data_IF_010661382284
#
_entry.id   IF_010661382284
#
_cell.length_a   1.000
_cell.length_b   1.000
_cell.length_c   1.000
_cell.angle_alpha   90.00
_cell.angle_beta   90.00
_cell.angle_gamma   90.00
#
_symmetry.space_group_name_H-M   'P 1'
#
loop_
_entity.id
_entity.type
_entity.pdbx_description
1 polymer ?
#
# COMPACT_ATOMS: atom_id res chain seq x y z
N UNK A 1 33.50 -77.38 -30.67
CA UNK A 1 32.10 -78.43 -30.47
C UNK A 1 31.17 -78.08 -29.20
N UNK A 2 30.15 -77.96 -29.43
CA UNK A 2 29.27 -77.96 -28.11
C UNK A 2 29.11 -76.69 -27.50
N UNK A 3 28.09 -75.63 -27.25
CA UNK A 3 26.74 -75.82 -27.18
C UNK A 3 25.88 -75.84 -25.61
N UNK A 4 26.08 -74.72 -25.06
CA UNK A 4 25.30 -74.95 -23.45
C UNK A 4 23.74 -74.01 -23.45
N UNK A 5 22.77 -74.74 -23.54
CA UNK A 5 21.55 -73.61 -23.77
C UNK A 5 21.09 -72.99 -22.88
N UNK A 6 20.61 -71.56 -22.91
CA UNK A 6 19.88 -71.18 -22.07
C UNK A 6 18.36 -71.22 -21.86
N UNK A 7 18.18 -71.49 -20.26
CA UNK A 7 16.49 -71.62 -19.99
C UNK A 7 16.30 -69.81 -19.81
N UNK A 8 15.47 -69.21 -20.22
CA UNK A 8 14.70 -68.11 -20.09
C UNK A 8 13.63 -68.26 -19.09
N UNK A 9 13.42 -67.48 -17.96
CA UNK A 9 11.94 -68.06 -17.52
C UNK A 9 11.53 -66.76 -17.45
N UNK A 10 10.35 -66.61 -18.32
CA UNK A 10 9.40 -65.68 -18.75
C UNK A 10 8.85 -64.93 -17.57
N UNK A 11 8.85 -64.19 -16.79
CA UNK A 11 7.76 -63.20 -15.93
C UNK A 11 7.40 -61.98 -16.58
N UNK A 12 6.07 -62.19 -16.86
CA UNK A 12 4.90 -61.61 -17.24
C UNK A 12 4.81 -60.49 -15.91
N UNK A 13 4.32 -59.21 -17.06
CA UNK A 13 4.32 -57.78 -16.28
C UNK A 13 2.69 -58.29 -16.10
N UNK A 14 2.24 -57.89 -14.65
CA UNK A 14 0.71 -57.55 -14.17
C UNK A 14 0.61 -56.21 -14.53
N UNK A 15 -0.33 -56.13 -15.39
CA UNK A 15 -0.89 -54.52 -15.55
C UNK A 15 -1.90 -54.69 -14.49
N UNK A 16 -1.58 -53.48 -13.98
CA UNK A 16 -1.93 -52.80 -12.59
C UNK A 16 -3.12 -51.74 -13.79
N UNK A 17 -4.24 -51.82 -13.29
CA UNK A 17 -5.18 -50.93 -13.85
C UNK A 17 -4.75 -49.29 -13.68
N UNK A 18 -5.15 -48.65 -14.54
CA UNK A 18 -5.13 -47.32 -14.25
C UNK A 18 -6.54 -46.76 -13.04
N UNK A 19 -6.17 -45.90 -12.49
CA UNK A 19 -7.28 -44.93 -11.73
C UNK A 19 -8.31 -44.59 -12.93
N UNK A 20 -9.76 -44.51 -12.73
CA UNK A 20 -10.17 -43.91 -13.72
C UNK A 20 -9.99 -42.48 -12.86
N UNK A 21 -10.39 -41.46 -13.88
CA UNK A 21 -9.95 -40.08 -13.60
C UNK A 21 -11.56 -39.71 -13.06
N UNK A 22 -12.02 -39.56 -11.61
CA UNK A 22 -13.44 -39.34 -11.18
C UNK A 22 -13.85 -37.93 -11.62
N UNK A 23 -14.59 -37.52 -12.41
CA UNK A 23 -14.66 -36.27 -13.00
C UNK A 23 -16.14 -35.50 -11.41
N UNK A 24 -14.66 -34.87 -11.11
CA UNK A 24 -14.83 -34.13 -9.58
C UNK A 24 -15.85 -32.44 -10.73
N UNK A 25 -17.43 -32.44 -10.07
CA UNK A 25 -18.35 -31.67 -10.50
C UNK A 25 -17.43 -30.08 -10.45
N UNK A 26 -17.13 -29.30 -11.53
CA UNK A 26 -16.29 -27.68 -11.49
C UNK A 26 -17.46 -27.41 -10.24
N UNK A 27 -16.44 -26.92 -9.32
CA UNK A 27 -17.37 -25.88 -8.57
C UNK A 27 -17.94 -24.76 -8.94
N UNK A 28 -19.70 -25.04 -9.30
CA UNK A 28 -20.48 -23.53 -9.74
C UNK A 28 -19.85 -22.19 -9.30
N UNK A 29 -19.50 -21.37 -10.14
CA UNK A 29 -19.42 -19.77 -9.81
C UNK A 29 -20.30 -19.52 -8.60
N UNK A 30 -20.22 -19.81 -7.66
CA UNK A 30 -21.17 -18.58 -6.33
C UNK A 30 -21.38 -17.70 -6.93
N UNK A 31 -22.28 -16.85 -7.47
CA UNK A 31 -22.30 -15.37 -7.64
C UNK A 31 -21.97 -14.46 -6.63
N UNK A 32 -20.86 -13.79 -6.69
CA UNK A 32 -20.35 -13.79 -5.32
C UNK A 32 -21.50 -12.34 -4.67
N UNK A 33 -22.52 -12.56 -4.41
CA UNK A 33 -22.83 -11.08 -3.45
C UNK A 33 -21.53 -10.62 -2.60
N UNK A 34 -21.45 -9.21 -3.04
CA UNK A 34 -20.48 -8.35 -2.61
C UNK A 34 -20.58 -8.30 -1.05
N UNK A 35 -19.70 -8.74 -0.25
CA UNK A 35 -19.46 -8.34 1.37
C UNK A 35 -19.53 -7.40 1.58
N UNK A 36 -21.04 -6.43 2.24
CA UNK A 36 -20.42 -4.83 2.02
C UNK A 36 -20.08 -4.80 3.69
N UNK A 37 -18.92 -4.91 3.99
CA UNK A 37 -18.60 -3.73 5.13
C UNK A 37 -19.60 -2.25 4.90
N UNK A 38 -19.24 -1.40 5.79
CA UNK A 38 -19.52 -0.11 6.23
C UNK A 38 -18.64 0.61 4.96
N UNK A 39 -19.44 1.80 4.54
CA UNK A 39 -19.10 2.85 3.49
C UNK A 39 -17.90 3.43 3.84
N UNK A 40 -18.47 4.01 5.08
CA UNK A 40 -17.56 4.44 5.74
C UNK A 40 -17.54 4.12 7.26
N UNK A 41 -16.81 4.51 8.03
CA UNK A 41 -15.85 3.82 9.64
C UNK A 41 -15.25 5.15 9.90
N UNK A 42 -15.81 5.69 10.49
CA UNK A 42 -15.67 6.85 11.59
C UNK A 42 -15.51 6.55 13.18
N UNK A 43 -14.48 6.49 13.38
CA UNK A 43 -13.83 6.18 14.98
C UNK A 43 -13.14 7.21 15.51
N UNK A 44 -12.69 7.16 16.78
CA UNK A 44 -11.96 8.37 17.83
C UNK A 44 -11.03 7.08 18.59
N UNK A 45 -9.81 7.80 18.20
CA UNK A 45 -8.19 7.28 19.18
C UNK A 45 -7.53 8.42 19.34
N UNK A 46 -7.43 9.24 20.92
CA UNK A 46 -5.97 9.56 20.92
C UNK A 46 -4.89 9.67 20.55
N UNK A 47 -4.24 10.71 20.08
CA UNK A 47 -2.95 10.90 19.57
C UNK A 47 -2.06 9.72 18.89
N UNK A 48 -2.78 8.80 17.96
CA UNK A 48 -2.66 7.67 17.51
C UNK A 48 -2.29 8.53 16.16
N UNK A 49 -3.42 9.65 15.17
CA UNK A 49 -2.48 9.97 14.15
C UNK A 49 -1.95 9.33 13.34
N UNK A 50 -3.14 8.04 12.51
CA UNK A 50 -2.71 7.06 11.59
C UNK A 50 -2.29 7.66 10.13
N UNK A 51 -1.07 7.36 9.57
CA UNK A 51 -0.45 7.10 8.42
C UNK A 51 -1.01 6.16 7.83
N UNK A 52 -0.04 5.11 8.00
CA UNK A 52 -0.19 3.56 7.75
C UNK A 52 -1.07 3.06 8.34
N UNK A 53 -2.02 2.40 7.02
CA UNK A 53 -3.13 0.88 7.04
C UNK A 53 -2.96 0.08 6.35
N UNK A 54 -3.14 -1.65 7.42
CA UNK A 54 -3.26 -2.36 6.26
C UNK A 54 -4.97 -3.20 6.74
N UNK A 55 -4.78 -4.40 5.84
CA UNK A 55 -6.30 -5.25 6.53
C UNK A 55 -5.45 -6.45 6.52
N UNK A 56 -5.70 -6.66 8.12
CA UNK A 56 -5.72 -8.25 8.28
C UNK A 56 -6.57 -8.85 8.32
N UNK A 57 -6.51 -9.94 7.25
CA UNK A 57 -7.64 -11.36 6.90
C UNK A 57 -7.45 -12.04 8.58
N UNK A 58 -7.03 -12.34 9.38
CA UNK A 58 -6.68 -12.70 10.16
C UNK A 58 -7.91 -12.22 11.32
N UNK A 59 -7.66 -11.21 11.45
CA UNK A 59 -8.62 -10.72 12.27
C UNK A 59 -10.56 -10.39 11.64
N UNK A 60 -10.32 -9.95 10.04
CA UNK A 60 -11.45 -9.08 9.72
C UNK A 60 -11.50 -7.65 10.02
N UNK A 61 -9.73 -7.30 9.99
CA UNK A 61 -9.92 -5.61 10.76
C UNK A 61 -8.66 -5.07 9.66
N UNK A 62 -8.34 -3.31 10.16
CA UNK A 62 -7.74 -3.07 9.80
C UNK A 62 -6.63 -2.89 10.86
N UNK A 63 -5.38 -2.64 10.71
CA UNK A 63 -3.87 -2.13 11.51
C UNK A 63 -3.60 -0.96 11.07
N UNK A 64 -3.72 -0.02 12.10
CA UNK A 64 -2.78 1.09 11.89
C UNK A 64 -1.58 1.50 12.94
N UNK A 65 -0.92 2.51 12.29
CA UNK A 65 0.18 2.86 12.76
C UNK A 65 -0.20 3.99 13.72
N UNK A 66 0.43 5.05 14.69
CA UNK A 66 0.80 5.70 15.17
C UNK A 66 1.55 7.06 14.25
N UNK A 67 1.20 7.80 13.95
CA UNK A 67 2.41 8.99 13.84
C UNK A 67 3.43 9.61 14.91
N UNK A 68 2.37 10.10 16.13
CA UNK A 68 2.75 10.55 17.13
C UNK A 68 3.12 8.98 18.36
N UNK A 69 2.76 8.27 18.95
CA UNK A 69 2.88 7.89 19.44
C UNK A 69 4.07 5.93 19.36
N UNK A 70 3.76 6.01 18.35
CA UNK A 70 4.65 4.72 17.90
C UNK A 70 3.72 3.48 18.43
N UNK A 71 2.68 3.52 18.20
CA UNK A 71 1.62 2.08 18.77
C UNK A 71 1.08 1.74 17.19
N UNK A 72 0.74 0.65 17.64
CA UNK A 72 -0.36 0.04 16.59
C UNK A 72 -1.61 -0.36 17.08
N UNK A 73 -2.51 0.00 16.36
CA UNK A 73 -3.89 -0.10 16.74
C UNK A 73 -4.82 -0.83 15.36
N UNK A 74 -5.83 -1.88 16.40
CA UNK A 74 -6.85 -2.74 15.30
C UNK A 74 -8.17 -1.52 15.36
N UNK A 75 -8.38 -1.62 14.26
CA UNK A 75 -9.65 -0.95 13.71
C UNK A 75 -10.60 -1.93 13.21
N UNK A 76 -11.72 -1.95 13.97
CA UNK A 76 -12.68 -3.08 13.46
C UNK A 76 -13.59 -2.36 12.34
N UNK A 77 -14.76 -3.29 11.73
CA UNK A 77 -15.72 -2.93 10.39
C UNK A 77 -16.53 -2.12 11.58
N UNK A 78 -16.88 -2.39 12.48
CA UNK A 78 -17.79 -1.65 13.63
C UNK A 78 -17.63 -0.10 13.82
N UNK A 79 -16.64 0.07 14.01
CA UNK A 79 -15.04 1.38 13.99
C UNK A 79 -14.81 1.36 15.28
N UNK A 80 -14.47 0.18 16.41
CA UNK A 80 -14.22 -0.52 17.72
C UNK A 80 -12.65 -0.49 17.08
N UNK A 81 -11.87 0.34 18.33
CA UNK A 81 -10.49 0.91 18.38
C UNK A 81 -9.92 -0.26 19.62
N UNK A 82 -8.72 -1.05 18.94
CA UNK A 82 -8.13 -1.63 20.28
C UNK A 82 -6.82 -1.19 20.13
N UNK A 83 -5.79 -1.27 21.34
CA UNK A 83 -4.33 -1.01 20.61
C UNK A 83 -3.70 -3.12 20.60
N UNK A 84 -2.76 -3.09 19.31
CA UNK A 84 -2.16 -4.11 19.72
C UNK A 84 -0.91 -4.16 19.80
N UNK A 85 -0.13 -3.26 20.21
CA UNK A 85 0.97 -3.33 20.14
C UNK A 85 1.52 -1.71 21.05
N UNK A 86 2.52 -1.83 22.19
CA UNK A 86 2.39 -0.95 22.71
C UNK A 86 3.29 0.40 21.92
N UNK A 87 4.05 1.16 22.23
CA UNK A 87 4.81 2.07 21.64
C UNK A 87 6.49 1.76 21.46
N UNK A 88 6.99 1.65 20.30
CA UNK A 88 8.15 1.02 19.99
C UNK A 88 9.59 2.22 20.39
N UNK A 89 9.28 3.11 21.22
CA UNK A 89 10.04 4.26 21.51
C UNK A 89 9.73 5.18 20.86
N UNK A 90 10.32 6.71 20.65
CA UNK A 90 9.82 8.20 20.15
C UNK A 90 9.60 7.96 19.00
N UNK A 91 8.67 7.21 18.00
CA UNK A 91 8.78 7.33 16.54
C UNK A 91 7.63 7.86 15.85
N UNK A 92 7.35 7.91 15.08
CA UNK A 92 6.44 7.91 13.91
C UNK A 92 6.39 6.07 13.66
N UNK A 93 5.32 5.64 13.37
CA UNK A 93 5.05 4.21 12.62
C UNK A 93 3.83 4.47 11.83
N UNK A 94 4.55 4.57 10.27
CA UNK A 94 4.22 4.29 9.17
C UNK A 94 3.80 3.45 8.02
N UNK A 95 4.02 3.39 6.85
CA UNK A 95 3.59 2.13 6.61
C UNK A 95 3.71 0.95 6.35
N UNK A 96 2.39 0.22 7.14
CA UNK A 96 2.32 -0.88 7.39
C UNK A 96 1.52 -1.85 6.61
N UNK A 97 2.48 -3.10 6.51
CA UNK A 97 1.83 -4.37 5.32
C UNK A 97 1.86 -5.42 6.37
N UNK A 98 0.85 -6.27 6.27
CA UNK A 98 0.53 -7.80 6.53
C UNK A 98 1.40 -8.97 6.09
N UNK A 99 2.28 -9.70 6.50
CA UNK A 99 2.48 -11.03 5.37
C UNK A 99 1.94 -11.97 6.22
N UNK A 100 0.96 -12.38 5.72
CA UNK A 100 -0.13 -13.62 6.64
C UNK A 100 1.05 -15.22 6.31
N UNK A 101 1.62 -14.76 5.62
CA UNK A 101 2.85 -16.41 4.74
C UNK A 101 3.68 -16.55 5.92
N UNK A 102 4.03 -15.30 6.18
CA UNK A 102 5.28 -15.71 7.90
C UNK A 102 4.99 -14.53 8.94
N UNK A 103 3.56 -14.95 8.80
CA UNK A 103 2.71 -14.45 10.16
C UNK A 103 3.71 -13.09 10.99
N UNK A 104 3.53 -12.29 9.88
CA UNK A 104 4.09 -11.18 10.75
C UNK A 104 3.76 -9.66 9.92
N UNK A 105 3.68 -9.05 10.90
CA UNK A 105 3.28 -7.41 10.71
C UNK A 105 4.18 -6.71 10.42
N UNK A 106 4.40 -5.79 9.47
CA UNK A 106 5.79 -5.30 8.63
C UNK A 106 5.52 -3.90 8.88
N UNK A 107 6.32 -2.44 9.83
CA UNK A 107 6.12 -1.55 10.30
C UNK A 107 7.23 -0.72 9.81
N UNK A 108 7.24 0.44 8.96
CA UNK A 108 7.87 1.33 8.89
C UNK A 108 8.32 2.58 9.61
N UNK A 109 9.48 3.05 10.92
CA UNK A 109 9.41 4.13 11.57
C UNK A 109 10.64 4.70 11.59
N UNK A 110 9.98 5.91 12.02
CA UNK A 110 11.16 7.00 11.52
C UNK A 110 11.13 7.98 12.88
N UNK A 111 11.85 9.08 13.56
CA UNK A 111 12.04 9.65 14.11
C UNK A 111 12.05 11.41 13.66
N UNK A 112 11.98 11.28 11.98
CA UNK A 112 11.96 12.28 11.55
C UNK A 112 11.56 13.51 11.91
N UNK A 113 10.28 13.18 11.80
CA UNK A 113 9.32 14.26 12.20
C UNK A 113 8.96 14.57 13.22
N UNK A 114 9.35 13.79 14.67
CA UNK A 114 9.47 13.77 16.18
C UNK A 114 10.38 14.74 16.87
N UNK A 115 11.72 13.91 15.83
CA UNK A 115 12.97 15.49 16.12
C UNK A 115 13.05 16.73 15.78
N UNK A 116 11.76 17.29 14.68
CA UNK A 116 11.65 18.50 14.23
C UNK A 116 11.42 19.06 14.91
N UNK A 117 10.21 18.63 15.65
CA UNK A 117 9.08 19.09 16.16
C UNK A 117 9.22 18.91 18.24
N UNK A 118 9.48 17.73 18.14
CA UNK A 118 9.48 17.41 19.99
C UNK A 118 11.08 17.59 20.55
N UNK A 119 11.16 17.68 21.76
CA UNK A 119 12.77 17.03 22.31
C UNK A 119 12.66 15.85 22.82
N UNK A 120 13.69 15.17 21.91
CA UNK A 120 13.74 13.51 21.63
C UNK A 120 15.26 13.14 23.01
N UNK A 121 15.65 13.77 23.70
CA UNK A 121 16.75 14.05 24.66
C UNK A 121 18.06 13.51 23.77
N UNK A 122 18.76 12.17 24.31
CA UNK A 122 19.87 11.56 24.02
C UNK A 122 19.33 10.60 22.52
N UNK A 123 18.02 10.54 21.92
CA UNK A 123 17.98 9.52 21.26
C UNK A 123 18.75 9.56 20.11
N UNK A 124 19.39 9.10 19.71
CA UNK A 124 19.89 8.85 18.25
C UNK A 124 19.14 8.87 16.97
N UNK A 125 19.07 9.69 15.78
CA UNK A 125 18.22 9.39 14.31
C UNK A 125 18.26 7.86 14.91
N UNK A 126 16.83 7.80 14.50
CA UNK A 126 16.49 6.23 14.52
C UNK A 126 15.25 6.31 12.77
N UNK A 127 15.06 5.63 12.65
CA UNK A 127 14.42 4.78 11.23
C UNK A 127 14.90 3.63 10.76
N UNK A 128 13.50 2.77 10.68
CA UNK A 128 14.08 1.29 10.21
C UNK A 128 12.42 0.65 10.32
N UNK A 129 12.84 -0.63 10.05
CA UNK A 129 11.46 -1.42 9.84
C UNK A 129 11.26 -2.45 10.83
N UNK A 130 10.16 -2.26 11.87
CA UNK A 130 9.67 -3.31 13.06
C UNK A 130 8.90 -4.23 12.75
N UNK A 131 9.54 -5.28 12.79
CA UNK A 131 8.41 -6.56 12.80
C UNK A 131 7.75 -7.05 14.02
N UNK A 132 6.61 -7.45 13.85
CA UNK A 132 5.65 -7.51 15.03
C UNK A 132 5.03 -8.96 14.51
N UNK A 133 4.91 -9.61 15.74
CA UNK A 133 3.67 -11.18 15.33
C UNK A 133 2.55 -10.71 15.08
N UNK A 134 1.77 -11.18 13.41
CA UNK A 134 0.90 -10.75 13.50
C UNK A 134 -0.13 -11.40 14.45
N UNK A 135 -0.54 -12.96 14.93
CA UNK A 135 -1.16 -13.34 15.92
C UNK A 135 -2.00 -12.46 17.40
N UNK A 136 0.08 -12.19 17.80
CA UNK A 136 -0.33 -11.57 19.20
C UNK A 136 0.39 -10.02 19.07
N UNK A 137 0.49 -9.44 18.17
CA UNK A 137 1.09 -8.44 18.05
C UNK A 137 2.41 -8.04 18.66
N UNK A 138 3.14 -9.18 19.18
CA UNK A 138 4.26 -8.92 19.74
C UNK A 138 5.48 -8.47 18.70
N UNK A 139 6.39 -7.34 19.11
CA UNK A 139 7.45 -6.91 18.63
C UNK A 139 8.28 -8.41 18.58
N UNK A 140 9.14 -8.41 17.64
CA UNK A 140 9.77 -9.94 17.18
C UNK A 140 10.97 -8.98 17.15
N UNK A 141 11.03 -7.94 16.31
CA UNK A 141 12.38 -7.68 15.75
C UNK A 141 12.23 -5.49 15.25
N UNK A 142 13.19 -5.09 15.90
CA UNK A 142 13.66 -3.71 15.01
C UNK A 142 15.00 -3.86 13.82
N UNK A 143 14.63 -3.20 12.94
CA UNK A 143 15.67 -3.53 11.97
C UNK A 143 15.95 -1.55 11.26
N UNK A 144 17.46 -1.71 11.97
CA UNK A 144 18.37 -0.41 11.92
C UNK A 144 18.56 0.07 9.99
N UNK A 145 17.28 0.77 9.36
CA UNK A 145 17.86 1.15 8.12
C UNK A 145 18.36 2.59 7.81
N UNK A 146 18.77 3.54 9.01
CA UNK A 146 19.89 4.67 9.00
C UNK A 146 20.89 4.06 8.73
N UNK A 147 21.68 2.50 9.36
CA UNK A 147 22.91 2.17 9.00
C UNK A 147 23.86 3.49 9.65
N UNK A 148 23.56 4.48 10.49
CA UNK A 148 24.18 4.98 10.95
C UNK A 148 24.31 6.74 9.99
N UNK A 149 23.06 6.87 9.22
CA UNK A 149 22.73 8.15 8.49
C UNK A 149 22.46 9.23 9.63
N UNK A 150 22.65 10.89 9.32
CA UNK A 150 22.47 10.94 10.31
C UNK A 150 21.30 11.95 9.86
N UNK A 151 20.50 11.44 8.60
CA UNK A 151 19.31 11.85 8.08
C UNK A 151 18.60 11.42 7.33
N UNK A 152 17.48 10.34 7.39
CA UNK A 152 16.84 9.39 7.18
C UNK A 152 15.22 9.12 7.42
N UNK A 153 14.47 8.94 6.65
CA UNK A 153 12.59 8.75 6.82
C UNK A 153 12.53 7.82 6.09
N UNK A 154 12.73 6.21 6.47
CA UNK A 154 12.03 5.41 6.39
C UNK A 154 10.24 5.53 6.49
N UNK A 155 9.60 5.77 5.03
CA UNK A 155 8.44 6.12 4.78
C UNK A 155 7.07 4.79 5.11
N UNK A 156 7.39 4.17 3.86
CA UNK A 156 6.71 3.15 3.36
C UNK A 156 7.48 1.62 3.15
N UNK A 157 6.83 0.66 3.26
CA UNK A 157 7.29 -0.54 2.77
C UNK A 157 6.81 -1.53 1.70
N UNK A 158 7.22 -2.09 1.00
CA UNK A 158 6.40 -3.75 0.77
C UNK A 158 6.95 -4.79 0.79
N UNK A 159 6.51 -5.89 0.27
CA UNK A 159 7.61 -7.30 0.60
C UNK A 159 7.10 -7.99 -0.99
N UNK A 160 8.49 -8.68 -1.37
CA UNK A 160 8.21 -10.13 -2.34
C UNK A 160 7.67 -11.10 -1.80
N UNK A 161 6.92 -12.09 -2.96
CA UNK A 161 7.00 -13.46 -2.89
C UNK A 161 7.97 -14.25 -1.40
N UNK A 162 9.00 -13.74 -1.45
CA UNK A 162 9.96 -14.54 -0.74
C UNK A 162 10.48 -13.96 0.48
N UNK A 163 9.72 -12.64 0.45
CA UNK A 163 9.91 -12.05 1.71
C UNK A 163 10.65 -11.20 2.48
N UNK A 164 11.68 -10.86 0.83
CA UNK A 164 12.18 -9.63 1.10
C UNK A 164 11.37 -8.00 1.55
N UNK A 165 11.87 -7.84 2.17
CA UNK A 165 11.04 -6.30 2.61
C UNK A 165 12.08 -4.95 1.75
N UNK A 166 11.17 -3.89 1.00
CA UNK A 166 11.61 -3.19 0.25
C UNK A 166 11.33 -1.68 1.12
N UNK A 167 12.00 -0.62 1.32
CA UNK A 167 11.82 0.73 2.40
C UNK A 167 12.19 1.57 1.52
N UNK A 168 11.40 2.81 1.52
CA UNK A 168 11.73 3.93 1.00
C UNK A 168 11.67 4.85 1.98
N UNK A 169 13.29 5.77 1.86
CA UNK A 169 13.15 6.35 2.14
C UNK A 169 13.05 8.08 1.85
N UNK A 170 11.88 8.71 2.53
CA UNK A 170 11.89 10.01 2.16
C UNK A 170 13.15 11.28 1.53
N UNK A 171 13.78 10.86 2.53
CA UNK A 171 14.74 12.33 2.36
C UNK A 171 16.38 11.61 1.97
N UNK A 172 16.33 10.08 1.27
CA UNK A 172 17.59 9.92 0.58
C UNK A 172 17.28 9.70 -0.65
N UNK A 173 18.05 8.89 -1.58
CA UNK A 173 18.19 9.19 -2.98
C UNK A 173 17.88 7.12 -3.18
N UNK A 174 18.14 6.46 -1.97
CA UNK A 174 18.43 4.80 -2.00
C UNK A 174 17.14 4.40 -1.74
N UNK A 175 16.72 3.26 -2.33
CA UNK A 175 16.08 2.18 -2.22
C UNK A 175 16.90 0.94 -1.26
N UNK A 176 16.23 0.79 -0.02
CA UNK A 176 16.49 -0.47 0.61
C UNK A 176 16.07 -1.47 0.23
N UNK A 177 16.37 -2.63 0.83
CA UNK A 177 16.25 -4.10 1.00
C UNK A 177 16.91 -4.54 1.84
N UNK A 178 15.57 -5.52 2.68
CA UNK A 178 16.10 -6.36 3.95
C UNK A 178 15.73 -7.47 3.73
N UNK A 179 16.76 -8.28 3.80
CA UNK A 179 16.51 -9.66 3.75
C UNK A 179 15.89 -10.46 4.91
N UNK A 180 15.26 -11.80 4.62
CA UNK A 180 14.85 -12.70 5.78
C UNK A 180 15.72 -12.70 6.80
N UNK A 181 17.10 -12.58 6.94
CA UNK A 181 17.42 -13.15 7.99
C UNK A 181 18.31 -11.27 8.58
N UNK A 182 17.34 -10.38 8.11
CA UNK A 182 17.87 -8.53 8.41
C UNK A 182 18.63 -8.08 7.75
N UNK A 183 19.52 -8.62 6.83
CA UNK A 183 20.62 -7.62 6.63
C UNK A 183 19.68 -6.50 5.08
N UNK A 184 20.37 -5.46 5.80
CA UNK A 184 20.03 -4.17 4.79
C UNK A 184 20.82 -4.01 3.70
N UNK A 185 20.74 -3.92 2.67
CA UNK A 185 21.31 -3.72 1.27
C UNK A 185 20.40 -2.75 0.15
N UNK A 186 21.27 -1.54 -0.28
CA UNK A 186 20.42 -0.73 -1.36
C UNK A 186 20.70 -1.74 -2.50
N UNK A 187 19.42 -1.49 -2.87
CA UNK A 187 18.78 -1.99 -4.04
C UNK A 187 19.29 -0.63 -5.10
N UNK A 188 19.23 0.13 -5.12
CA UNK A 188 19.57 1.43 -6.04
C UNK A 188 19.63 2.54 -5.64
N UNK A 189 20.62 3.39 -5.74
CA UNK A 189 20.73 4.89 -5.44
C UNK A 189 20.40 5.99 -6.92
N UNK A 190 19.32 6.91 -6.92
CA UNK A 190 19.05 7.41 -7.97
C UNK A 190 18.76 8.44 -7.96
N UNK A 191 19.53 9.51 -8.49
CA UNK A 191 19.43 10.69 -8.47
C UNK A 191 17.70 11.50 -8.31
N UNK A 192 17.20 10.77 -9.17
CA UNK A 192 15.86 10.74 -9.38
C UNK A 192 14.73 10.96 -8.29
N UNK A 193 15.45 10.20 -7.13
CA UNK A 193 14.74 10.17 -6.23
C UNK A 193 15.16 11.11 -4.73
N UNK A 194 15.72 12.00 -5.42
CA UNK A 194 16.24 13.08 -4.24
C UNK A 194 15.39 14.46 -4.36
N UNK A 195 14.75 14.66 -3.09
CA UNK A 195 13.99 15.59 -2.78
C UNK A 195 14.34 16.75 -1.46
N UNK A 196 13.65 17.81 -1.72
CA UNK A 196 14.30 18.80 -0.74
C UNK A 196 13.37 18.42 0.58
N UNK A 197 12.39 18.14 0.61
CA UNK A 197 11.39 17.70 1.55
C UNK A 197 11.30 16.41 2.12
N UNK A 198 10.30 16.03 0.91
CA UNK A 198 9.32 14.58 0.71
C UNK A 198 9.63 13.94 -0.47
N UNK A 199 10.31 13.34 -0.62
CA UNK A 199 11.07 12.14 -1.87
C UNK A 199 9.67 11.25 -1.91
N UNK A 200 10.76 9.96 -2.44
CA UNK A 200 10.26 8.85 -2.65
C UNK A 200 9.35 8.33 -1.63
N UNK A 201 8.12 8.11 -1.63
CA UNK A 201 7.11 7.50 -0.70
C UNK A 201 6.50 6.12 -0.81
N UNK A 202 5.13 6.48 -1.58
CA UNK A 202 4.37 5.28 -1.10
C UNK A 202 5.09 4.09 -2.40
N UNK A 203 4.76 2.84 -1.94
CA UNK A 203 5.96 1.20 -3.00
C UNK A 203 4.85 0.26 -2.66
N UNK A 204 4.65 -0.09 -3.64
CA UNK A 204 4.15 -1.79 -4.47
C UNK A 204 5.53 -2.75 -4.74
N UNK A 205 4.67 -3.93 -4.44
CA UNK A 205 5.79 -4.90 -5.24
C UNK A 205 4.57 -5.39 -6.15
N UNK A 206 4.54 -5.42 -7.61
CA UNK A 206 3.99 -5.74 -8.87
C UNK A 206 4.12 -7.41 -9.04
N UNK A 207 3.25 -8.15 -9.21
CA UNK A 207 3.73 -9.83 -9.36
C UNK A 207 4.15 -9.77 -10.25
N UNK A 208 4.69 -9.13 -11.33
CA UNK A 208 5.48 -9.41 -12.37
C UNK A 208 6.92 -9.21 -12.28
N UNK A 209 7.32 -9.14 -10.81
CA UNK A 209 8.78 -8.93 -10.04
C UNK A 209 9.17 -7.57 -10.37
N UNK A 210 8.42 -6.84 -9.87
CA UNK A 210 9.04 -5.23 -9.84
C UNK A 210 8.36 -4.56 -8.66
N UNK A 211 8.79 -3.06 -8.75
CA UNK A 211 8.21 -2.80 -7.46
C UNK A 211 7.92 -1.00 -8.21
N UNK A 212 6.75 -0.58 -7.66
CA UNK A 212 6.31 0.40 -8.38
C UNK A 212 6.51 1.81 -6.80
N UNK A 213 7.10 2.85 -7.18
CA UNK A 213 7.29 4.24 -6.57
C UNK A 213 7.20 5.30 -6.46
N UNK A 214 6.54 5.99 -6.20
CA UNK A 214 5.97 7.34 -6.17
C UNK A 214 6.85 8.25 -5.33
N UNK A 215 7.05 9.55 -6.05
CA UNK A 215 7.47 10.76 -5.08
C UNK A 215 6.78 11.60 -4.70
N UNK A 216 6.51 12.33 -3.86
CA UNK A 216 5.58 12.66 -2.95
C UNK A 216 5.10 14.10 -3.73
N UNK A 217 6.47 15.20 -3.71
CA UNK A 217 6.84 16.44 -4.39
C UNK A 217 6.25 16.50 -5.80
N UNK A 218 6.94 15.87 -6.68
CA UNK A 218 6.69 15.88 -7.82
C UNK A 218 5.69 14.93 -8.60
N UNK A 219 5.46 13.82 -8.08
CA UNK A 219 4.68 12.93 -8.42
C UNK A 219 4.49 12.11 -9.61
N UNK A 220 6.30 12.06 -9.89
CA UNK A 220 6.55 11.05 -10.96
C UNK A 220 6.69 9.53 -10.19
N UNK A 221 6.34 8.88 -10.90
CA UNK A 221 6.67 7.16 -10.66
C UNK A 221 7.36 6.38 -11.32
N UNK A 222 8.02 5.58 -10.60
CA UNK A 222 9.11 4.71 -11.03
C UNK A 222 8.97 2.92 -11.37
N UNK A 223 8.96 2.46 -12.24
CA UNK A 223 9.04 1.33 -12.31
C UNK A 223 10.73 0.38 -11.57
N UNK A 224 10.81 -0.20 -11.01
CA UNK A 224 12.38 -0.70 -10.30
C UNK A 224 12.41 -1.99 -10.29
N UNK A 225 13.17 -2.69 -10.86
CA UNK A 225 13.58 -4.05 -10.97
C UNK A 225 14.90 -4.49 -10.04
N UNK A 226 14.54 -4.66 -9.02
CA UNK A 226 15.58 -4.91 -8.01
C UNK A 226 16.60 -6.02 -8.06
N UNK A 227 16.55 -6.91 -9.31
CA UNK A 227 17.23 -7.90 -9.56
C UNK A 227 17.76 -7.43 -11.42
N UNK A 228 17.83 -6.78 -11.95
CA UNK A 228 18.36 -5.92 -12.82
C UNK A 228 19.60 -5.38 -12.90
N UNK A 229 20.32 -5.37 -13.63
CA UNK A 229 22.18 -5.13 -14.08
C UNK A 229 21.33 -3.41 -13.52
N UNK A 230 22.82 -2.75 -12.36
CA UNK A 230 23.12 -1.40 -11.96
C UNK A 230 21.29 -0.75 -13.26
N UNK A 231 22.05 -0.20 -14.48
CA UNK A 231 21.79 0.69 -15.17
C UNK A 231 20.46 0.37 -15.76
N UNK A 232 19.80 -0.97 -15.21
CA UNK A 232 18.29 -1.12 -15.89
C UNK A 232 17.23 -1.58 -14.69
N UNK A 233 18.20 -1.18 -13.80
CA UNK A 233 16.93 -1.22 -12.60
C UNK A 233 15.95 -0.41 -12.48
N UNK A 234 16.10 0.81 -12.64
CA UNK A 234 15.08 2.47 -12.51
C UNK A 234 14.65 2.85 -14.22
N UNK A 235 13.35 2.78 -14.27
CA UNK A 235 12.55 3.49 -15.00
C UNK A 235 11.46 4.26 -14.65
N UNK A 236 11.70 5.46 -15.42
CA UNK A 236 10.32 6.14 -15.36
C UNK A 236 8.77 6.03 -15.89
N UNK A 237 7.71 5.77 -15.23
CA UNK A 237 6.73 5.56 -15.77
C UNK A 237 6.03 6.59 -16.37
N UNK A 238 5.69 6.73 -18.24
CA UNK A 238 5.28 7.95 -18.58
C UNK A 238 3.92 8.19 -18.29
N UNK A 239 3.13 9.52 -17.32
CA UNK A 239 2.20 9.51 -16.99
C UNK A 239 1.87 10.70 -17.93
N UNK A 240 0.10 11.08 -18.17
CA UNK A 240 -0.21 11.83 -18.74
C UNK A 240 -0.22 13.03 -17.92
N UNK A 241 -0.35 12.95 -16.48
CA UNK A 241 -0.51 14.06 -15.30
C UNK A 241 0.39 13.64 -14.17
N UNK A 242 1.34 14.38 -13.92
CA UNK A 242 2.23 14.08 -12.42
C UNK A 242 1.36 13.78 -11.19
N UNK A 243 1.52 13.31 -10.44
CA UNK A 243 0.82 12.18 -9.19
C UNK A 243 1.18 13.37 -7.94
N UNK A 244 1.07 14.86 -7.89
CA UNK A 244 1.32 15.35 -6.94
C UNK A 244 1.08 15.13 -5.61
N UNK A 245 1.56 15.02 -4.62
CA UNK A 245 1.50 14.72 -3.01
C UNK A 245 0.75 13.40 -3.03
N UNK A 246 1.17 12.33 -3.80
CA UNK A 246 1.12 10.99 -3.49
C UNK A 246 1.95 10.81 -2.41
N UNK A 247 1.22 9.96 -1.54
CA UNK A 247 1.55 9.27 -0.13
C UNK A 247 1.64 8.33 0.09
N UNK A 248 0.62 7.41 -0.02
CA UNK A 248 0.40 5.70 0.06
C UNK A 248 -0.43 5.38 -1.43
N UNK A 249 0.25 4.06 -1.61
CA UNK A 249 -0.68 3.26 -2.37
C UNK A 249 -0.78 1.73 -2.68
N UNK A 250 -1.83 1.57 -3.04
CA UNK A 250 -2.53 -0.16 -2.91
C UNK A 250 -2.53 -0.18 -4.48
N UNK A 251 -1.84 -1.73 -4.34
CA UNK A 251 -1.76 -2.52 -5.67
C UNK A 251 -3.48 -3.56 -5.60
N UNK A 252 -4.45 -2.92 -6.62
CA UNK A 252 -5.42 -4.40 -6.59
C UNK A 252 -5.20 -5.79 -7.17
N UNK A 253 -5.80 -6.84 -7.04
CA UNK A 253 -5.30 -7.80 -7.72
C UNK A 253 -5.80 -7.75 -9.09
N UNK A 254 -6.06 -6.79 -9.63
CA UNK A 254 -6.44 -6.90 -11.26
C UNK A 254 -5.36 -5.86 -11.78
N UNK A 255 -4.07 -5.84 -11.15
CA UNK A 255 -2.84 -5.04 -11.27
C UNK A 255 -3.58 -3.51 -11.53
N UNK A 256 -4.42 -2.99 -11.33
CA UNK A 256 -4.60 -1.19 -11.06
C UNK A 256 -3.97 -0.68 -9.69
N UNK A 257 -3.89 -0.02 -9.80
CA UNK A 257 -3.06 0.38 -8.93
C UNK A 257 -4.26 2.09 -7.68
N UNK A 258 -4.89 1.52 -7.02
CA UNK A 258 -4.93 2.92 -5.83
C UNK A 258 -3.83 4.18 -5.69
N UNK A 259 -4.19 5.11 -6.07
CA UNK A 259 -3.39 6.19 -5.90
C UNK A 259 -4.40 7.51 -4.79
N UNK A 260 -3.28 7.55 -3.61
CA UNK A 260 -3.83 8.40 -2.70
C UNK A 260 -2.94 9.89 -2.65
N UNK A 261 -3.37 10.87 -2.84
CA UNK A 261 -2.75 12.16 -3.17
C UNK A 261 -3.58 13.35 -1.83
N UNK A 262 -2.48 14.14 -1.25
CA UNK A 262 -2.99 14.40 -0.53
C UNK A 262 -2.51 16.25 -0.56
N UNK A 263 -2.87 17.10 0.38
CA UNK A 263 -2.34 18.64 0.51
C UNK A 263 -1.48 18.64 1.57
N UNK A 264 -0.94 17.64 2.73
CA UNK A 264 -0.19 17.45 4.16
C UNK A 264 0.87 18.37 3.33
N UNK A 265 1.63 18.29 2.85
CA UNK A 265 2.86 18.60 2.64
C UNK A 265 2.90 20.25 2.74
N UNK A 266 2.07 20.95 2.62
CA UNK A 266 1.66 22.28 2.28
C UNK A 266 2.24 22.80 3.88
N UNK A 267 2.12 22.00 5.20
CA UNK A 267 2.26 22.21 6.79
C UNK A 267 3.59 22.24 6.47
N UNK A 268 4.94 21.52 6.00
CA UNK A 268 5.99 21.64 5.78
C UNK A 268 7.00 22.26 4.83
N UNK A 269 6.55 23.02 4.09
CA UNK A 269 6.49 23.89 3.28
C UNK A 269 7.17 22.76 1.40
N UNK A 270 7.11 21.45 1.67
CA UNK A 270 6.94 20.61 0.52
C UNK A 270 5.68 21.05 -0.41
N UNK A 271 5.83 21.11 -1.65
CA UNK A 271 5.21 21.12 -2.58
C UNK A 271 3.96 19.78 -2.69
N UNK A 272 2.54 20.28 -1.78
CA UNK A 272 1.61 19.42 -1.84
C UNK A 272 0.46 19.56 -2.98
N UNK A 273 0.25 17.99 -2.81
CA UNK A 273 -0.90 18.22 -3.56
C UNK A 273 -2.23 18.11 -3.49
N UNK A 274 -3.08 17.34 -4.23
CA UNK A 274 -4.84 17.82 -3.80
C UNK A 274 -5.05 16.34 -3.17
N UNK A 275 -6.36 16.39 -2.04
CA UNK A 275 -6.91 15.70 -1.22
C UNK A 275 -7.80 14.70 -2.38
N UNK A 276 -7.14 13.61 -2.96
CA UNK A 276 -7.95 13.22 -3.92
C UNK A 276 -7.32 11.26 -3.82
N UNK A 277 -8.20 10.76 -4.45
CA UNK A 277 -7.93 8.47 -4.45
C UNK A 277 -8.28 9.03 -6.34
N UNK A 278 -7.04 8.45 -7.01
CA UNK A 278 -6.76 8.12 -8.18
C UNK A 278 -6.90 6.41 -8.46
N UNK A 279 -7.61 6.18 -9.50
CA UNK A 279 -7.19 4.50 -9.88
C UNK A 279 -6.47 4.77 -11.00
N UNK A 280 -5.20 4.19 -11.14
CA UNK A 280 -4.64 4.12 -12.15
C UNK A 280 -4.32 2.82 -12.92
N UNK A 281 -3.84 2.67 -14.32
CA UNK A 281 -3.54 1.36 -14.67
C UNK A 281 -2.52 1.40 -15.64
N UNK A 282 -1.88 0.58 -16.10
CA UNK A 282 -1.53 0.57 -17.13
C UNK A 282 -1.80 -0.97 -18.36
N UNK A 283 -1.00 -0.75 -19.42
CA UNK A 283 -1.57 -2.15 -20.12
C UNK A 283 -0.24 -2.32 -21.01
N UNK A 284 0.78 -1.85 -20.80
CA UNK A 284 2.17 -2.35 -21.30
C UNK A 284 2.98 -2.21 -20.15
N UNK A 285 2.89 -3.38 -19.35
CA UNK A 285 4.00 -3.13 -18.26
C UNK A 285 4.14 -2.24 -17.22
N UNK A 286 3.92 -1.27 -17.78
CA UNK A 286 3.82 -0.11 -16.55
C UNK A 286 5.28 0.60 -17.11
N UNK A 287 5.45 0.29 -18.70
CA UNK A 287 6.15 1.38 -19.03
C UNK A 287 5.57 2.85 -19.17
N UNK A 288 4.15 2.80 -19.45
CA UNK A 288 3.21 4.24 -19.38
C UNK A 288 1.66 3.65 -18.46
N UNK A 289 1.16 5.12 -17.75
CA UNK A 289 0.05 4.54 -16.75
C UNK A 289 -1.11 5.60 -17.20
N UNK A 290 -1.96 5.37 -16.68
CA UNK A 290 -3.26 6.66 -16.77
C UNK A 290 -4.32 6.26 -16.00
N UNK A 291 -4.44 7.60 -15.44
CA UNK A 291 -6.24 7.09 -14.64
C UNK A 291 -7.76 7.25 -15.05
N UNK A 292 -7.79 5.53 -14.79
CA UNK A 292 -9.01 5.18 -15.04
C UNK A 292 -10.35 5.64 -14.18
N UNK A 293 -10.27 6.53 -13.06
CA UNK A 293 -10.91 6.67 -12.73
C UNK A 293 -10.64 7.45 -11.30
N UNK A 294 -11.30 8.69 -10.83
CA UNK A 294 -10.51 9.14 -9.82
C UNK A 294 -11.88 9.86 -8.90
N UNK A 295 -12.06 10.57 -7.66
CA UNK A 295 -12.83 11.20 -6.86
C UNK A 295 -11.87 12.54 -6.25
N UNK A 296 -12.21 13.41 -6.84
CA UNK A 296 -11.39 15.07 -6.85
C UNK A 296 -12.46 16.00 -6.44
N UNK A 297 -12.44 16.51 -5.70
CA UNK A 297 -11.81 16.24 -4.39
C UNK A 297 -12.25 15.02 -3.76
N UNK A 298 -11.26 14.04 -2.78
CA UNK A 298 -11.57 13.38 -1.57
C UNK A 298 -12.85 14.11 -0.28
N UNK A 299 -13.56 13.62 -0.03
CA UNK A 299 -14.70 14.10 0.77
C UNK A 299 -14.13 14.36 2.27
N UNK A 300 -12.69 14.04 2.97
CA UNK A 300 -12.07 13.51 4.04
C UNK A 300 -11.03 14.03 3.89
N UNK A 301 -10.48 15.24 5.01
CA UNK A 301 -9.24 15.81 4.39
C UNK A 301 -8.17 15.05 4.87
N UNK A 302 -7.08 15.01 4.14
CA UNK A 302 -5.57 14.77 4.30
C UNK A 302 -5.84 12.99 4.67
N UNK A 303 -6.29 12.33 3.14
CA UNK A 303 -5.82 11.20 3.30
C UNK A 303 -4.38 11.00 2.65
N UNK A 304 -3.87 9.46 3.82
CA UNK A 304 -2.80 8.98 3.20
C UNK A 304 -2.46 7.86 2.98
N UNK A 305 -3.29 6.55 2.84
CA UNK A 305 -3.12 5.71 2.49
C UNK A 305 -4.48 4.88 2.21
N UNK A 306 -4.13 3.66 1.54
CA UNK A 306 -5.26 2.58 1.27
C UNK A 306 -5.18 1.55 1.81
N UNK A 307 -5.91 0.86 1.94
CA UNK A 307 -6.33 -0.99 2.13
C UNK A 307 -6.86 -1.17 1.43
N UNK A 308 -6.67 -2.09 0.45
CA UNK A 308 -7.27 -3.01 -0.24
C UNK A 308 -7.61 -4.20 0.28
N UNK A 309 -9.09 -4.32 0.32
CA UNK A 309 -9.12 -5.23 1.12
C UNK A 309 -10.49 -6.20 0.31
N UNK A 310 -11.20 -7.76 0.50
CA UNK A 310 -12.42 -8.17 0.04
C UNK A 310 -13.82 -7.44 -0.01
N UNK A 311 -13.63 -6.42 1.16
CA UNK A 311 -14.96 -5.66 1.34
C UNK A 311 -15.16 -4.19 0.15
N UNK A 312 -13.55 -4.13 -0.55
CA UNK A 312 -13.30 -2.83 -1.06
C UNK A 312 -12.25 -2.04 -0.61
N UNK A 313 -11.74 -1.35 -1.37
CA UNK A 313 -10.54 -0.38 -1.12
C UNK A 313 -11.23 0.95 -0.10
N UNK A 314 -10.28 0.88 1.37
CA UNK A 314 -10.70 1.97 2.42
C UNK A 314 -9.68 2.93 2.54
N UNK A 315 -9.71 3.83 1.93
CA UNK A 315 -8.99 5.02 2.31
C UNK A 315 -8.78 5.28 3.27
N UNK A 316 -7.78 5.46 4.10
CA UNK A 316 -7.57 6.27 5.88
C UNK A 316 -7.13 8.19 5.66
N UNK A 317 -7.57 8.64 6.36
CA UNK A 317 -7.64 9.97 6.98
C UNK A 317 -7.32 10.34 8.31
N UNK A 318 -6.12 10.13 8.79
CA UNK A 318 -6.18 9.88 10.34
C UNK A 318 -5.55 11.55 10.76
N UNK A 319 -5.95 12.61 10.11
CA UNK A 319 -5.55 13.98 10.63
C UNK A 319 -4.05 14.16 10.90
N UNK A 320 -3.17 13.57 9.97
CA UNK A 320 -1.50 13.77 10.13
C UNK A 320 -1.25 15.21 10.15
N UNK A 321 -2.27 15.87 9.10
CA UNK A 321 -2.13 17.75 8.93
C UNK A 321 -1.90 18.30 9.91
N UNK A 322 -3.04 18.03 10.89
CA UNK A 322 -3.51 18.57 12.24
C UNK A 322 -2.33 18.41 12.88
N UNK A 323 -1.77 17.42 13.62
CA UNK A 323 -0.34 17.34 14.29
C UNK A 323 0.82 18.00 14.41
N UNK A 324 1.25 17.98 12.52
CA UNK A 324 1.78 18.37 12.02
C UNK A 324 2.31 20.20 12.25
N UNK A 325 1.31 20.40 11.85
CA UNK A 325 0.62 22.05 12.42
C UNK A 325 0.58 22.44 13.92
N UNK A 326 0.68 21.35 14.91
CA UNK A 326 0.45 21.75 16.29
C UNK A 326 -0.73 21.70 16.51
N UNK A 327 -1.86 21.46 15.86
CA UNK A 327 -3.29 21.33 16.97
C UNK A 327 -3.28 19.84 17.04
N UNK A 328 -4.66 19.15 17.67
CA UNK A 328 -4.81 18.14 18.38
C UNK A 328 -5.92 17.59 17.57
N UNK A 329 -6.17 16.11 17.36
CA UNK A 329 -7.50 15.56 16.66
C UNK A 329 -7.43 14.00 17.40
N UNK A 330 -8.74 13.71 17.45
CA UNK A 330 -8.68 11.94 18.16
C UNK A 330 -9.31 11.13 16.09
N UNK A 331 -10.11 12.32 15.45
CA UNK A 331 -10.68 11.53 14.67
C UNK A 331 -9.75 10.70 13.51
N UNK A 332 -10.25 9.43 13.35
CA UNK A 332 -9.96 8.54 12.59
C UNK A 332 -11.22 8.30 11.39
N UNK A 333 -11.26 8.09 10.19
CA UNK A 333 -11.74 7.76 8.97
C UNK A 333 -11.24 7.00 8.49
N UNK A 334 -11.87 5.62 8.40
CA UNK A 334 -11.61 4.77 6.78
C UNK A 334 -12.63 4.89 6.21
N UNK A 335 -12.88 5.32 4.78
CA UNK A 335 -14.05 5.43 3.69
C UNK A 335 -13.34 4.41 2.38
N UNK A 336 -14.29 3.94 2.33
CA UNK A 336 -14.40 2.78 0.70
C UNK A 336 -14.78 3.78 -0.39
N UNK A 337 -13.70 3.54 -0.93
CA UNK A 337 -13.78 4.19 -2.29
C UNK A 337 -15.05 3.64 -2.94
N UNK A 338 -16.07 4.30 -3.59
CA UNK A 338 -17.12 4.36 -4.65
C UNK A 338 -16.75 3.55 -5.82
N UNK A 339 -17.78 2.28 -6.03
CA UNK A 339 -17.28 1.06 -7.14
C UNK A 339 -17.76 2.84 -8.09
N UNK A 340 -17.24 2.53 -9.13
CA UNK A 340 -17.57 3.26 -10.57
C UNK A 340 -18.44 2.57 -11.22
N UNK A 341 -19.85 3.27 -10.87
CA UNK A 341 -20.94 2.27 -12.05
C UNK A 341 -20.63 2.92 -12.97
N UNK A 342 -21.57 2.15 -14.48
CA UNK A 342 -21.20 2.60 -15.34
C UNK A 342 -21.92 4.32 -15.64
N UNK A 343 -20.99 5.43 -16.01
CA UNK A 343 -21.63 6.65 -16.46
C UNK A 343 -23.04 6.54 -17.31
N UNK A 344 -23.96 6.92 -16.38
CA UNK A 344 -24.70 6.84 -17.15
C UNK A 344 -24.85 8.31 -18.10
N UNK A 345 -24.57 8.88 -19.15
CA UNK A 345 -24.65 9.63 -20.41
C UNK A 345 -26.68 9.56 -20.74
N UNK A 346 -26.79 10.41 -19.11
CA UNK A 346 -28.35 11.18 -19.19
C UNK A 346 -27.96 12.62 -20.78
N UNK A 347 -29.04 11.29 -21.61
CA UNK A 347 -29.52 12.02 -22.93
C UNK A 347 -31.03 12.91 -22.41
N UNK A 348 -30.12 14.20 -22.60
CA UNK A 348 -30.68 15.24 -22.35
C UNK A 348 -31.96 15.53 -23.31
N UNK A 349 -33.39 15.22 -23.13
CA UNK A 349 -34.30 15.55 -24.21
C UNK A 349 -34.38 16.60 -24.22
N UNK A 350 -34.35 17.67 -24.62
CA UNK A 350 -34.84 19.10 -24.83
C UNK A 350 -35.97 19.00 -25.08
N UNK A 351 -37.03 19.35 -24.28
CA UNK A 351 -38.76 19.60 -24.52
C UNK A 351 -38.44 21.26 -24.66
N UNK A 352 -38.88 21.30 -26.41
CA UNK A 352 -39.06 22.52 -26.64
C UNK A 352 -40.35 23.14 -26.56
N UNK A 353 -40.47 24.09 -25.28
CA UNK A 353 -41.57 24.62 -25.48
C UNK A 353 -41.57 26.05 -26.24
N UNK A 354 -42.64 25.72 -27.42
CA UNK A 354 -43.27 26.77 -28.61
C UNK A 354 -43.33 28.26 -27.36
N UNK A 355 -43.60 29.05 -28.03
CA UNK A 355 -44.02 30.13 -27.59
C UNK A 355 -44.74 30.11 -29.01
N UNK A 356 -46.41 30.41 -27.98
CA UNK A 356 -47.54 31.37 -29.47
C UNK A 356 -48.52 32.17 -28.84
N UNK A 357 -48.33 33.76 -28.91
CA UNK A 357 -49.36 34.42 -28.70
C UNK A 357 -50.44 34.73 -29.06
N UNK A 358 -51.40 34.88 -28.73
CA UNK A 358 -52.29 35.79 -29.27
C UNK A 358 -53.52 34.99 -29.21
N UNK A 359 -54.98 35.69 -28.90
CA UNK A 359 -56.08 36.72 -29.03
C UNK A 359 -56.57 37.12 -27.61
N UNK A 360 -57.29 38.19 -28.34
CA UNK A 360 -58.15 38.45 -27.29
C UNK A 360 -59.57 39.00 -27.62
N UNK A 361 -60.35 38.82 -26.29
CA UNK A 361 -61.61 39.78 -26.20
C UNK A 361 -61.82 39.74 -24.98
#
# INVERSE_FOLDING_TARGET
MLASAAVLTAIAPIALPAPALANSPAPAASAAGRHTGPDVINTRAADVYPEGVAWDPTRRAFLVGSALKGTLSVIRLDGTVEELAPSIGMVSTLGVRVDTARNRILVAYSDFWIRQRLEVGDQPPTSGVAVFALDTGKLQRRIDVAQGLPRTFANDLTFDPQGNIYVTDSVSQTLQRIDLAGHVTPVVSDPRFAAQIVGLNGIVWHPDGYLLAVRYDDGRMFRIRPDAPAGRKVAEVDLAEPLVGTDGLGLRPDGSLVVVTNSIGAAVGAPGGVDAVKVVGSRDGWRSASVRSRVDPWPVGGPTTVAVTPYGDYVLSGEVGTVLVGETSDRIVLRRLPCSGPVRHGHSTSSNSTSSKGIIR
#
